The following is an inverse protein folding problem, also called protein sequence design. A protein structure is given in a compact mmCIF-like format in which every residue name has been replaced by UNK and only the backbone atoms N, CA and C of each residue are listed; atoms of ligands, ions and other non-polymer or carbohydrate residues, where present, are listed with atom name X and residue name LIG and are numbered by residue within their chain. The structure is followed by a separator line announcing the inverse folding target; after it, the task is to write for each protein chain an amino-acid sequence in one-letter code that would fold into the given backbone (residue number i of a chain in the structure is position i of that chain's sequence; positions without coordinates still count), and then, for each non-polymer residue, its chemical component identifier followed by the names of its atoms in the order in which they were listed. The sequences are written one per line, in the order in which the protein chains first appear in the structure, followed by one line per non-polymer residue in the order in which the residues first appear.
data_IF_452337166900
#
_entry.id   IF_452337166900
#
_cell.length_a   1.000
_cell.length_b   1.000
_cell.length_c   1.000
_cell.angle_alpha   90.00
_cell.angle_beta   90.00
_cell.angle_gamma   90.00
#
_symmetry.space_group_name_H-M   'P 1'
#
loop_
_entity.id
_entity.type
_entity.pdbx_description
1 polymer ?
#
# COMPACT_ATOMS: atom_id res chain seq x y z
N UNK A 1 26.01 -1.36 -34.56
CA UNK A 1 24.93 -0.14 -34.21
C UNK A 1 25.41 0.65 -33.71
N UNK A 2 24.91 1.69 -34.29
CA UNK A 2 25.22 3.31 -33.71
C UNK A 2 23.83 3.48 -32.69
N UNK A 3 24.46 3.65 -31.33
CA UNK A 3 23.51 3.93 -29.93
C UNK A 3 23.15 5.43 -30.08
N UNK A 4 22.59 6.39 -30.15
CA UNK A 4 22.08 7.46 -30.47
C UNK A 4 21.62 8.04 -28.71
N UNK A 5 22.69 8.70 -28.16
CA UNK A 5 22.12 9.16 -26.86
C UNK A 5 21.73 10.38 -26.66
N UNK A 6 21.20 10.99 -27.63
CA UNK A 6 20.23 12.30 -27.81
C UNK A 6 18.90 12.04 -26.90
N UNK A 7 19.09 12.55 -26.15
CA UNK A 7 17.67 12.61 -24.88
C UNK A 7 17.65 11.46 -23.95
N UNK A 8 18.99 10.95 -23.52
CA UNK A 8 18.67 9.77 -22.74
C UNK A 8 18.84 10.53 -21.51
N UNK A 9 19.20 11.74 -20.94
CA UNK A 9 19.21 12.25 -19.83
C UNK A 9 17.65 12.43 -19.21
N UNK A 10 16.52 12.58 -19.98
CA UNK A 10 14.95 12.36 -19.84
C UNK A 10 14.89 11.67 -19.29
N UNK A 11 14.88 10.26 -20.43
CA UNK A 11 14.46 9.14 -20.07
C UNK A 11 14.64 8.68 -18.84
N UNK A 12 16.21 8.59 -18.20
CA UNK A 12 16.79 8.36 -17.04
C UNK A 12 15.94 8.46 -15.86
N UNK A 13 15.41 10.03 -16.13
CA UNK A 13 15.14 11.19 -14.51
C UNK A 13 13.41 10.18 -14.45
N UNK A 14 13.01 9.82 -15.74
CA UNK A 14 11.43 9.69 -15.40
C UNK A 14 11.41 8.43 -15.26
N UNK A 15 12.83 7.37 -15.77
CA UNK A 15 12.51 5.65 -14.83
C UNK A 15 13.00 5.63 -13.33
N UNK A 16 13.92 6.52 -12.94
CA UNK A 16 14.53 6.58 -11.66
C UNK A 16 12.70 7.10 -10.85
N UNK A 17 11.80 7.95 -11.40
CA UNK A 17 10.46 8.66 -10.26
C UNK A 17 9.73 7.32 -10.72
N UNK A 18 9.29 6.81 -11.92
CA UNK A 18 8.71 5.74 -12.04
C UNK A 18 8.55 4.69 -10.89
N UNK A 19 10.32 4.18 -10.77
CA UNK A 19 10.69 3.21 -9.68
C UNK A 19 10.22 3.80 -8.25
N UNK A 20 10.40 5.05 -8.12
CA UNK A 20 10.20 5.30 -6.53
C UNK A 20 9.03 5.49 -6.67
N UNK A 21 8.23 5.88 -7.39
CA UNK A 21 6.84 5.89 -7.28
C UNK A 21 6.04 4.70 -6.61
N UNK A 22 6.43 3.73 -7.77
CA UNK A 22 6.04 2.35 -7.27
C UNK A 22 6.48 1.89 -6.01
N UNK A 23 7.48 2.03 -5.74
CA UNK A 23 8.16 1.54 -4.14
C UNK A 23 7.24 2.18 -2.88
N UNK A 24 6.91 3.74 -3.03
CA UNK A 24 6.46 4.54 -2.33
C UNK A 24 4.62 3.68 -2.26
N UNK A 25 3.86 3.76 -3.10
CA UNK A 25 3.03 3.49 -3.61
C UNK A 25 2.73 2.15 -2.36
N UNK A 26 3.63 0.91 -2.88
CA UNK A 26 3.56 -0.07 -2.18
C UNK A 26 3.49 -0.40 -0.84
N UNK A 27 4.56 0.84 -0.41
CA UNK A 27 4.84 0.98 1.05
C UNK A 27 3.41 1.36 1.95
N UNK A 28 2.96 2.58 1.32
CA UNK A 28 1.46 3.78 1.52
C UNK A 28 0.46 2.17 1.46
N UNK A 29 0.37 1.51 0.99
CA UNK A 29 -0.45 0.37 0.68
C UNK A 29 -0.61 -0.67 1.58
N UNK A 30 0.85 -0.93 2.32
CA UNK A 30 1.28 -2.42 3.27
C UNK A 30 0.85 -1.47 4.39
N UNK A 31 1.33 -0.48 4.80
CA UNK A 31 1.17 0.37 5.81
C UNK A 31 -0.46 1.14 6.36
N UNK A 32 -1.03 0.81 5.11
CA UNK A 32 -2.12 1.61 5.03
C UNK A 32 -3.23 0.56 5.78
N UNK A 33 -3.05 -0.69 4.83
CA UNK A 33 -3.49 -1.87 5.06
C UNK A 33 -3.40 -2.22 6.90
N UNK A 34 -2.46 -2.15 7.33
CA UNK A 34 -2.01 -2.47 8.93
C UNK A 34 -2.77 -1.24 9.89
N UNK A 35 -2.72 0.12 9.42
CA UNK A 35 -3.36 0.88 10.03
C UNK A 35 -5.32 0.92 10.10
N UNK A 36 -5.41 0.44 8.88
CA UNK A 36 -7.20 0.59 8.65
C UNK A 36 -7.43 -1.15 9.30
N UNK A 37 -6.53 -1.89 9.90
CA UNK A 37 -6.83 -3.14 10.35
C UNK A 37 -6.91 -2.74 11.83
N UNK A 38 -6.04 -1.69 12.62
CA UNK A 38 -5.91 -1.66 13.29
C UNK A 38 -7.26 -0.29 14.22
N UNK A 39 -7.96 0.31 13.51
CA UNK A 39 -8.70 1.00 12.99
C UNK A 39 -10.01 0.19 13.49
N UNK A 40 -10.01 -0.54 12.33
CA UNK A 40 -11.20 -1.95 12.15
C UNK A 40 -10.92 -2.25 13.56
N UNK A 41 -10.31 -2.68 14.47
CA UNK A 41 -10.19 -3.48 15.76
C UNK A 41 -11.04 -2.71 16.54
N UNK A 42 -10.25 -1.64 16.72
CA UNK A 42 -10.70 -0.64 17.81
C UNK A 42 -12.25 -0.31 17.78
N UNK A 43 -12.70 -0.39 16.35
CA UNK A 43 -14.35 0.71 15.92
C UNK A 43 -14.76 -0.91 15.83
N UNK A 44 -14.78 -2.89 15.86
CA UNK A 44 -15.12 -3.54 16.06
C UNK A 44 -15.77 -3.57 17.83
N UNK A 45 -14.76 -3.30 18.65
CA UNK A 45 -14.51 -2.86 19.98
C UNK A 45 -15.75 -2.09 20.80
N UNK A 46 -15.76 -0.83 19.98
CA UNK A 46 -16.38 0.21 20.28
C UNK A 46 -18.40 0.09 19.77
N UNK A 47 -18.50 -0.90 19.05
CA UNK A 47 -19.78 -1.48 18.37
C UNK A 47 -20.04 -2.57 19.07
N UNK A 48 -19.45 -3.02 20.30
CA UNK A 48 -19.72 -4.35 21.10
C UNK A 48 -19.22 -5.95 19.83
N UNK A 49 -18.61 -5.77 18.17
CA UNK A 49 -18.19 -6.94 17.62
C UNK A 49 -16.83 -7.52 17.84
N UNK A 50 -16.60 -8.40 17.50
CA UNK A 50 -15.57 -9.17 17.72
C UNK A 50 -14.78 -8.86 16.37
N UNK A 51 -13.56 -8.55 16.70
CA UNK A 51 -12.49 -8.11 15.17
C UNK A 51 -12.05 -9.73 14.72
N UNK A 52 -12.01 -9.90 13.40
CA UNK A 52 -11.60 -11.49 12.62
C UNK A 52 -10.48 -10.42 11.91
N UNK A 53 -9.27 -10.74 11.81
CA UNK A 53 -8.28 -11.00 10.84
C UNK A 53 -8.56 -11.90 9.62
N UNK A 54 -8.47 -10.32 8.69
CA UNK A 54 -8.40 -11.51 7.10
C UNK A 54 -7.20 -11.82 6.31
N UNK A 55 -6.87 -12.47 5.38
CA UNK A 55 -6.03 -13.27 5.05
C UNK A 55 -4.78 -12.03 4.78
N UNK A 56 -5.06 -11.01 4.63
CA UNK A 56 -3.46 -10.02 4.24
C UNK A 56 -4.14 -8.82 5.12
N UNK A 57 -3.26 -7.48 5.11
CA UNK A 57 -3.50 -6.39 5.83
C UNK A 57 -4.59 -5.43 5.14
N UNK A 58 -5.53 -5.15 5.94
CA UNK A 58 -6.18 -4.32 5.44
C UNK A 58 -7.79 -4.84 5.32
N UNK A 59 -7.95 -6.47 5.29
CA UNK A 59 -9.03 -7.23 5.13
C UNK A 59 -9.85 -7.63 6.30
N UNK A 60 -9.03 -6.95 7.65
CA UNK A 60 -9.96 -7.55 8.94
C UNK A 60 -11.49 -6.91 8.40
N UNK A 61 -12.42 -7.89 9.51
CA UNK A 61 -13.89 -7.53 9.16
C UNK A 61 -14.41 -7.15 10.80
N UNK A 62 -15.28 -6.89 11.28
CA UNK A 62 -16.26 -6.88 12.43
C UNK A 62 -16.87 -7.99 12.30
N UNK A 63 -17.27 -8.98 12.91
CA UNK A 63 -18.03 -10.37 13.07
C UNK A 63 -19.07 -9.68 14.29
N UNK A 64 -20.28 -10.46 14.25
CA UNK A 64 -21.37 -10.31 15.17
C UNK A 64 -20.67 -11.23 16.80
N UNK A 65 -20.88 -11.56 18.11
CA UNK A 65 -20.96 -11.93 18.37
C UNK A 65 -21.58 -13.64 18.43
#
# INVERSE_FOLDING_TARGET
MKINNKGQALVEYVLIIALISVLAISLVSLLGGYLKDSMTKSSCEIVGQTYKKGEKPGEGVCVDK
#
